data_IF_352391604574
#
_entry.id   IF_352391604574
#
_cell.length_a   1.000
_cell.length_b   1.000
_cell.length_c   1.000
_cell.angle_alpha   90.00
_cell.angle_beta   90.00
_cell.angle_gamma   90.00
#
_symmetry.space_group_name_H-M   'P 1'
#
loop_
_entity.id
_entity.type
_entity.pdbx_description
1 polymer ?
#
# COMPACT_ATOMS: atom_id res chain seq x y z
N UNK A 1 83.18 -32.62 -26.92
CA UNK A 1 82.26 -31.20 -27.59
C UNK A 1 80.86 -31.15 -27.35
N UNK A 2 79.79 -32.86 -28.02
CA UNK A 2 78.25 -33.18 -27.52
C UNK A 2 78.03 -33.18 -26.00
N UNK A 3 78.77 -33.71 -24.99
CA UNK A 3 78.60 -33.92 -23.90
C UNK A 3 77.97 -32.39 -23.27
N UNK A 4 79.12 -31.42 -23.44
CA UNK A 4 78.60 -30.14 -22.71
C UNK A 4 78.32 -29.42 -23.67
N UNK A 5 77.50 -29.59 -25.09
CA UNK A 5 76.80 -28.92 -25.54
C UNK A 5 75.01 -28.84 -24.76
N UNK A 6 75.32 -30.38 -24.25
CA UNK A 6 73.83 -31.40 -23.42
C UNK A 6 73.57 -30.29 -22.09
N UNK A 7 75.12 -30.67 -21.20
CA UNK A 7 75.17 -29.94 -20.33
C UNK A 7 74.61 -28.33 -20.02
N UNK A 8 75.08 -27.82 -21.23
CA UNK A 8 74.44 -26.19 -21.06
C UNK A 8 72.97 -25.68 -21.76
N UNK A 9 72.49 -27.11 -22.52
CA UNK A 9 70.99 -26.53 -22.24
C UNK A 9 70.26 -27.25 -21.21
N UNK A 10 70.58 -28.22 -20.47
CA UNK A 10 69.99 -28.07 -19.40
C UNK A 10 69.77 -26.91 -18.46
N UNK A 11 71.12 -26.57 -18.11
CA UNK A 11 71.73 -25.19 -17.58
C UNK A 11 70.35 -24.05 -17.56
N UNK A 12 70.57 -23.84 -19.16
CA UNK A 12 69.82 -22.65 -19.74
C UNK A 12 68.20 -22.80 -19.18
N UNK A 13 67.60 -24.15 -19.41
CA UNK A 13 66.12 -24.76 -18.90
C UNK A 13 65.83 -24.69 -17.47
N UNK A 14 67.04 -24.52 -16.73
CA UNK A 14 66.67 -24.44 -15.25
C UNK A 14 66.63 -22.32 -14.74
N UNK A 15 66.82 -22.01 -15.53
CA UNK A 15 66.88 -20.52 -15.42
C UNK A 15 65.47 -19.76 -15.62
N UNK A 16 64.72 -20.61 -16.06
CA UNK A 16 63.08 -20.16 -16.87
C UNK A 16 61.80 -20.84 -15.10
N UNK A 17 62.51 -20.67 -14.35
CA UNK A 17 61.58 -20.79 -12.77
C UNK A 17 62.22 -19.30 -12.27
N UNK A 18 62.15 -18.44 -12.43
CA UNK A 18 61.82 -17.12 -11.35
C UNK A 18 60.25 -17.00 -11.57
N UNK A 19 59.41 -16.69 -10.02
CA UNK A 19 58.60 -16.81 -9.71
C UNK A 19 58.47 -14.53 -9.85
N UNK A 20 58.34 -14.05 -11.13
CA UNK A 20 58.15 -12.94 -11.82
C UNK A 20 57.35 -12.22 -10.49
N UNK A 21 56.51 -13.04 -9.83
CA UNK A 21 55.60 -12.06 -9.83
C UNK A 21 55.39 -12.56 -7.67
N UNK A 22 56.56 -13.21 -7.28
CA UNK A 22 56.28 -13.23 -5.75
C UNK A 22 56.38 -12.35 -4.54
N UNK A 23 56.62 -10.93 -5.17
CA UNK A 23 56.36 -10.02 -4.33
C UNK A 23 54.87 -9.47 -4.18
N UNK A 24 53.84 -9.89 -5.45
CA UNK A 24 52.83 -9.15 -5.75
C UNK A 24 51.91 -10.55 -4.99
N UNK A 25 52.07 -11.40 -5.01
CA UNK A 25 51.79 -12.50 -4.63
C UNK A 25 51.79 -12.42 -2.91
N UNK A 26 52.95 -12.00 -2.37
CA UNK A 26 53.20 -11.54 -1.07
C UNK A 26 52.16 -10.72 -0.83
N UNK A 27 52.58 -9.33 -1.63
CA UNK A 27 51.05 -7.88 -1.25
C UNK A 27 49.87 -8.38 -1.33
N UNK A 28 49.47 -9.21 -2.46
CA UNK A 28 48.19 -9.54 -2.33
C UNK A 28 48.06 -10.63 -0.75
N UNK A 29 48.54 -11.50 -0.28
CA UNK A 29 48.60 -12.05 1.07
C UNK A 29 48.30 -11.17 2.17
N UNK A 30 49.44 -10.47 2.23
CA UNK A 30 49.46 -9.33 3.09
C UNK A 30 47.93 -8.46 3.77
N UNK A 31 47.53 -7.73 2.31
CA UNK A 31 46.06 -6.82 2.09
C UNK A 31 44.72 -7.56 2.40
N UNK A 32 44.78 -9.42 1.97
CA UNK A 32 44.06 -10.28 2.06
C UNK A 32 43.75 -10.87 3.84
N UNK A 33 45.15 -10.51 4.21
CA UNK A 33 45.16 -11.40 5.61
C UNK A 33 44.05 -10.45 6.78
N UNK A 34 43.83 -8.81 6.27
CA UNK A 34 42.81 -8.18 6.98
C UNK A 34 41.31 -7.94 7.08
N UNK A 35 41.09 -8.84 5.47
CA UNK A 35 40.00 -8.67 4.90
C UNK A 35 38.99 -9.95 5.21
N UNK A 36 39.43 -10.52 6.48
CA UNK A 36 38.01 -11.89 7.00
C UNK A 36 37.22 -10.89 7.40
N UNK A 37 36.12 -11.14 6.48
CA UNK A 37 34.85 -10.61 7.30
C UNK A 37 34.54 -11.07 8.73
N UNK A 38 33.84 -9.97 9.41
CA UNK A 38 33.46 -10.87 10.72
C UNK A 38 31.84 -11.15 10.19
N UNK A 39 31.63 -12.26 10.46
CA UNK A 39 30.01 -12.25 10.19
C UNK A 39 29.91 -12.23 11.82
N UNK A 40 28.70 -11.69 12.04
CA UNK A 40 28.10 -11.69 13.16
C UNK A 40 27.60 -13.44 13.21
N UNK A 41 27.63 -13.67 14.84
CA UNK A 41 26.47 -14.95 15.07
C UNK A 41 25.34 -14.88 14.56
N UNK A 42 24.45 -15.94 14.05
CA UNK A 42 23.23 -15.91 13.77
C UNK A 42 22.47 -15.72 15.46
N UNK A 43 21.49 -15.22 15.55
CA UNK A 43 20.43 -14.62 16.65
C UNK A 43 20.45 -15.91 17.05
N UNK A 44 19.98 -16.26 18.19
CA UNK A 44 19.75 -17.49 18.78
C UNK A 44 18.03 -17.20 18.62
N UNK A 45 18.06 -18.68 17.31
CA UNK A 45 16.33 -18.99 17.67
C UNK A 45 16.02 -19.22 18.58
N UNK A 46 14.98 -18.24 19.80
CA UNK A 46 13.92 -19.00 20.73
C UNK A 46 13.46 -19.91 20.46
N UNK A 47 13.19 -20.84 21.35
CA UNK A 47 12.53 -22.25 21.03
C UNK A 47 10.85 -21.77 20.94
N UNK A 48 9.93 -21.76 19.95
CA UNK A 48 8.88 -21.38 19.79
C UNK A 48 7.72 -22.21 20.84
N UNK A 49 7.15 -21.62 22.33
CA UNK A 49 6.71 -22.28 23.06
C UNK A 49 5.08 -21.90 22.32
N UNK A 50 4.43 -23.54 21.82
CA UNK A 50 3.30 -23.28 21.56
C UNK A 50 2.13 -22.83 22.75
N UNK A 51 1.18 -21.73 21.94
CA UNK A 51 0.44 -21.31 23.04
C UNK A 51 -0.66 -22.50 22.73
N UNK A 52 -1.30 -23.13 23.77
CA UNK A 52 -2.51 -23.91 23.96
C UNK A 52 -3.86 -23.07 23.30
N UNK A 53 -4.64 -23.54 22.28
CA UNK A 53 -5.85 -23.24 21.63
C UNK A 53 -6.75 -23.58 22.78
N UNK A 54 -7.35 -22.61 23.29
CA UNK A 54 -8.66 -22.23 24.35
C UNK A 54 -9.53 -22.00 24.57
N UNK A 55 -9.73 -22.18 22.77
CA UNK A 55 -11.44 -21.04 22.55
C UNK A 55 -12.25 -22.55 21.97
N UNK A 56 -12.38 -23.82 22.66
CA UNK A 56 -12.84 -24.54 21.92
C UNK A 56 -14.18 -24.56 22.98
N UNK A 57 -14.77 -24.33 23.73
CA UNK A 57 -15.79 -23.73 24.36
C UNK A 57 -16.17 -22.51 23.57
N UNK A 58 -15.97 -21.84 22.94
CA UNK A 58 -16.27 -21.03 22.31
C UNK A 58 -16.81 -20.89 20.96
N UNK A 59 -18.20 -20.14 20.95
CA UNK A 59 -18.85 -20.49 19.52
C UNK A 59 -18.26 -19.85 18.29
N UNK A 60 -18.32 -21.09 17.78
CA UNK A 60 -18.05 -20.80 15.79
C UNK A 60 -18.01 -19.51 15.71
N UNK A 61 -17.44 -18.90 15.32
CA UNK A 61 -17.81 -17.40 14.29
C UNK A 61 -18.16 -17.52 13.16
N UNK A 62 -17.99 -18.58 12.42
CA UNK A 62 -18.61 -19.24 11.04
C UNK A 62 -19.48 -19.97 11.02
N UNK A 63 -20.41 -20.13 12.15
CA UNK A 63 -21.67 -20.91 12.03
C UNK A 63 -22.63 -20.36 11.05
N UNK A 64 -22.98 -21.17 10.13
CA UNK A 64 -24.34 -20.80 9.23
C UNK A 64 -25.05 -19.66 9.97
N UNK A 65 -25.73 -20.49 11.47
CA UNK A 65 -26.83 -19.75 12.00
C UNK A 65 -26.77 -18.10 12.30
N UNK A 66 -25.37 -17.20 12.47
CA UNK A 66 -24.90 -16.40 12.24
C UNK A 66 -25.23 -15.51 11.55
N UNK A 67 -25.06 -16.31 10.15
CA UNK A 67 -25.42 -15.43 8.56
C UNK A 67 -26.88 -15.33 9.20
N UNK A 68 -27.41 -14.24 10.21
CA UNK A 68 -28.72 -13.89 10.02
C UNK A 68 -28.68 -12.90 9.05
N UNK A 69 -29.56 -13.23 7.70
CA UNK A 69 -29.93 -12.86 6.31
C UNK A 69 -30.76 -11.78 7.21
N UNK A 70 -30.44 -10.66 7.35
CA UNK A 70 -30.84 -9.45 7.74
C UNK A 70 -32.21 -9.04 6.40
N UNK A 71 -33.31 -9.92 6.85
CA UNK A 71 -35.00 -9.32 6.01
C UNK A 71 -34.46 -8.12 5.75
N UNK A 72 -35.09 -7.39 4.79
CA UNK A 72 -35.02 -5.96 4.97
C UNK A 72 -36.44 -5.56 5.83
N UNK A 73 -36.67 -5.58 6.66
CA UNK A 73 -37.46 -5.17 7.91
C UNK A 73 -37.22 -3.76 8.89
N UNK A 74 -38.33 -3.41 8.49
CA UNK A 74 -38.71 -2.08 9.44
C UNK A 74 -37.22 -1.58 10.51
N UNK A 75 -36.31 -1.42 10.09
CA UNK A 75 -35.08 -1.09 11.44
C UNK A 75 -35.79 0.16 12.60
N UNK A 76 -35.78 -0.67 13.69
CA UNK A 76 -36.55 0.28 14.37
C UNK A 76 -35.63 1.09 15.08
N UNK A 77 -34.89 2.14 14.47
CA UNK A 77 -33.50 2.86 15.18
C UNK A 77 -32.66 3.22 13.94
N UNK A 78 -32.61 2.65 13.01
CA UNK A 78 -31.79 2.79 11.92
C UNK A 78 -32.22 4.24 11.20
N UNK A 79 -31.01 5.30 10.51
CA UNK A 79 -31.31 6.05 9.54
C UNK A 79 -32.12 5.74 8.59
N UNK A 80 -32.84 6.76 8.13
CA UNK A 80 -34.25 6.40 7.01
C UNK A 80 -33.12 6.10 5.78
N UNK A 81 -33.64 5.19 5.14
CA UNK A 81 -33.40 4.69 3.95
C UNK A 81 -32.91 5.65 2.82
N UNK A 82 -32.32 5.21 1.76
CA UNK A 82 -32.21 6.65 0.82
C UNK A 82 -33.23 6.52 -0.01
N UNK A 83 -33.63 7.47 -0.76
CA UNK A 83 -34.98 8.01 -1.84
C UNK A 83 -34.50 7.78 -2.90
N UNK A 84 -34.87 6.52 -3.41
CA UNK A 84 -34.43 5.40 -4.38
C UNK A 84 -35.17 5.84 -5.50
N UNK A 85 -36.07 6.85 -5.31
CA UNK A 85 -37.30 7.12 -6.52
C UNK A 85 -36.79 8.48 -7.14
N UNK A 86 -35.90 9.30 -6.37
CA UNK A 86 -34.84 10.28 -6.91
C UNK A 86 -34.10 10.02 -8.33
N UNK A 87 -33.98 11.28 -9.70
CA UNK A 87 -33.17 10.82 -10.41
C UNK A 87 -31.55 10.86 -10.00
N UNK A 88 -30.67 9.69 -9.98
CA UNK A 88 -29.27 9.83 -9.93
C UNK A 88 -28.31 10.93 -10.57
N UNK A 89 -27.65 11.69 -9.61
CA UNK A 89 -26.22 12.65 -10.18
C UNK A 89 -25.60 11.54 -10.62
N UNK A 90 -24.58 12.36 -11.59
CA UNK A 90 -23.39 11.74 -12.68
C UNK A 90 -22.28 11.30 -11.76
N UNK A 91 -22.25 11.59 -10.55
CA UNK A 91 -21.05 11.35 -9.60
C UNK A 91 -21.54 10.61 -8.89
N UNK A 92 -22.64 10.04 -8.53
CA UNK A 92 -23.30 8.72 -8.21
C UNK A 92 -22.90 7.10 -8.80
N UNK A 93 -22.35 7.57 -10.17
CA UNK A 93 -21.76 6.40 -10.91
C UNK A 93 -20.30 5.78 -10.96
N UNK A 94 -19.62 7.38 -9.91
CA UNK A 94 -18.36 6.94 -9.24
C UNK A 94 -18.33 6.11 -7.98
N UNK A 95 -17.70 5.16 -7.77
CA UNK A 95 -16.71 5.21 -6.27
C UNK A 95 -16.40 6.53 -5.78
N UNK A 96 -16.08 6.58 -4.51
CA UNK A 96 -15.80 7.57 -3.87
C UNK A 96 -14.10 7.77 -4.07
N UNK A 97 -13.81 6.68 -3.69
CA UNK A 97 -12.17 6.58 -3.65
C UNK A 97 -11.58 6.87 -5.34
N UNK A 98 -12.35 6.77 -5.90
CA UNK A 98 -12.34 7.39 -7.73
C UNK A 98 -12.13 8.78 -8.33
N UNK A 99 -12.94 10.20 -6.79
CA UNK A 99 -13.04 10.80 -7.55
C UNK A 99 -12.58 11.49 -6.59
N UNK A 100 -11.30 12.87 -7.17
CA UNK A 100 -10.84 13.80 -6.62
C UNK A 100 -10.94 14.96 -6.43
N UNK A 101 -11.07 15.86 -5.61
CA UNK A 101 -10.80 17.22 -5.27
C UNK A 101 -9.75 17.69 -5.71
N UNK A 102 -9.68 18.35 -6.68
CA UNK A 102 -9.11 19.24 -7.30
C UNK A 102 -8.87 20.92 -7.48
N UNK A 103 -10.03 21.08 -6.08
CA UNK A 103 -10.09 22.32 -6.18
C UNK A 103 -11.24 23.17 -5.62
N UNK A 104 -11.69 24.36 -5.31
CA UNK A 104 -12.83 25.12 -5.04
C UNK A 104 -12.86 26.68 -5.97
N UNK A 105 -14.46 26.90 -6.01
CA UNK A 105 -14.77 28.11 -6.97
C UNK A 105 -15.65 29.05 -5.66
N UNK A 106 -15.35 30.04 -5.36
CA UNK A 106 -16.37 31.20 -4.83
C UNK A 106 -16.86 31.66 -5.46
N UNK A 107 -18.38 31.85 -6.17
CA UNK A 107 -19.09 32.54 -6.46
C UNK A 107 -20.09 33.79 -5.60
N UNK A 108 -19.87 35.05 -5.77
CA UNK A 108 -20.64 35.58 -4.81
C UNK A 108 -20.57 35.01 -3.18
N UNK A 109 -21.68 34.37 -2.61
CA UNK A 109 -21.40 34.12 -1.28
C UNK A 109 -21.63 31.79 -1.29
N UNK A 110 -21.84 31.75 -2.74
CA UNK A 110 -21.56 30.12 -2.37
C UNK A 110 -20.30 29.74 -2.94
N UNK A 111 -19.84 28.37 -2.33
CA UNK A 111 -19.11 27.97 -2.35
C UNK A 111 -19.03 26.47 -3.12
N UNK A 112 -18.06 26.69 -4.03
CA UNK A 112 -18.55 25.42 -5.05
C UNK A 112 -17.34 24.40 -5.03
N UNK A 113 -17.23 23.40 -4.85
CA UNK A 113 -16.26 21.89 -4.81
C UNK A 113 -16.16 21.88 -6.89
N UNK A 114 -14.57 21.55 -7.29
CA UNK A 114 -14.60 21.51 -8.51
C UNK A 114 -13.64 19.52 -8.07
N UNK A 115 -14.43 19.05 -8.58
CA UNK A 115 -14.01 17.16 -8.41
C UNK A 115 -13.64 16.65 -9.89
N UNK A 116 -12.61 15.62 -9.88
CA UNK A 116 -12.33 15.41 -11.06
C UNK A 116 -13.22 13.82 -10.53
N UNK A 117 -13.81 13.28 -11.64
CA UNK A 117 -14.25 11.73 -11.88
C UNK A 117 -13.60 11.07 -13.22
N UNK A 118 -13.10 10.08 -13.12
CA UNK A 118 -12.49 9.57 -14.89
C UNK A 118 -11.53 10.85 -15.84
N UNK A 119 -12.00 11.41 -16.84
CA UNK A 119 -11.81 12.36 -17.43
C UNK A 119 -12.14 13.54 -17.33
N UNK A 120 -13.95 13.77 -16.70
CA UNK A 120 -14.38 14.79 -16.60
C UNK A 120 -13.99 15.69 -15.43
N UNK A 121 -14.37 16.86 -15.59
CA UNK A 121 -14.58 17.56 -14.20
C UNK A 121 -15.83 18.27 -14.34
N UNK A 122 -16.36 17.64 -12.57
CA UNK A 122 -17.37 18.24 -12.64
C UNK A 122 -17.51 19.32 -11.56
N UNK A 123 -18.72 20.24 -10.93
CA UNK A 123 -18.85 21.48 -10.15
C UNK A 123 -20.07 21.17 -9.16
N UNK A 124 -19.65 21.31 -8.16
CA UNK A 124 -20.16 20.10 -7.09
C UNK A 124 -21.29 21.59 -5.66
N UNK A 125 -21.47 21.40 -4.92
CA UNK A 125 -22.29 22.22 -4.07
C UNK A 125 -22.79 21.82 -2.98
N UNK A 126 -23.11 22.26 -1.72
CA UNK A 126 -24.01 21.39 -0.71
C UNK A 126 -25.24 21.16 -1.18
N UNK A 127 -25.60 19.74 -0.98
CA UNK A 127 -26.67 19.21 -0.65
C UNK A 127 -26.36 18.28 -2.05
N UNK A 128 -25.45 18.54 -3.21
CA UNK A 128 -25.43 17.60 -4.05
C UNK A 128 -24.68 16.20 -3.89
N UNK A 129 -25.51 15.19 -4.48
CA UNK A 129 -24.84 13.32 -4.38
C UNK A 129 -23.62 12.79 -5.12
N UNK A 130 -22.63 12.40 -3.92
CA UNK A 130 -21.67 12.04 -4.36
C UNK A 130 -21.29 10.63 -4.18
N UNK A 131 -20.82 9.66 -5.17
CA UNK A 131 -20.52 8.13 -4.26
C UNK A 131 -21.45 7.31 -5.01
N UNK A 132 -21.12 5.82 -4.40
CA UNK A 132 -22.27 4.94 -4.92
C UNK A 132 -22.97 4.43 -3.45
N UNK A 133 -22.80 5.55 -2.77
CA UNK A 133 -23.29 4.94 -1.10
C UNK A 133 -24.17 6.09 -0.89
N UNK A 134 -24.99 6.87 -1.55
CA UNK A 134 -25.43 7.67 -1.39
C UNK A 134 -25.03 8.93 -0.58
N UNK A 135 -23.66 9.50 -1.23
CA UNK A 135 -22.95 10.42 0.02
C UNK A 135 -23.85 11.88 -0.41
N UNK A 136 -23.87 12.75 0.63
CA UNK A 136 -24.60 13.91 0.19
C UNK A 136 -23.60 14.71 0.95
N UNK A 137 -23.40 16.10 0.20
CA UNK A 137 -22.44 16.76 0.65
C UNK A 137 -22.98 17.50 1.59
N UNK A 138 -22.31 17.65 2.99
CA UNK A 138 -22.72 18.57 4.04
C UNK A 138 -21.84 19.88 3.70
N UNK A 139 -20.66 20.04 3.73
CA UNK A 139 -19.91 21.11 3.69
C UNK A 139 -18.74 20.73 2.44
N UNK A 140 -18.56 22.43 1.94
CA UNK A 140 -17.50 22.54 1.52
C UNK A 140 -16.46 22.94 1.83
N UNK A 141 -15.10 22.95 1.93
CA UNK A 141 -14.13 23.61 2.70
C UNK A 141 -12.52 23.86 1.29
N UNK A 142 -11.61 25.00 1.63
CA UNK A 142 -11.22 25.43 0.59
C UNK A 142 -9.96 23.57 0.68
N UNK A 143 -9.99 23.06 1.21
CA UNK A 143 -9.13 21.74 1.41
C UNK A 143 -9.58 20.45 1.48
N UNK A 144 -10.87 20.73 1.50
CA UNK A 144 -11.83 19.05 2.19
C UNK A 144 -13.21 19.64 1.55
N UNK A 145 -13.81 18.37 0.79
CA UNK A 145 -15.24 18.26 0.95
C UNK A 145 -16.15 17.45 1.84
N UNK A 146 -16.82 17.41 2.99
CA UNK A 146 -16.73 16.81 3.54
C UNK A 146 -18.61 16.61 3.36
N UNK A 147 -18.62 14.76 3.22
CA UNK A 147 -20.35 13.90 3.09
C UNK A 147 -20.72 13.45 4.12
N UNK A 148 -21.85 12.87 3.59
CA UNK A 148 -22.20 11.60 5.04
C UNK A 148 -22.96 10.82 4.23
N UNK A 149 -22.24 9.43 4.04
CA UNK A 149 -23.09 8.57 2.95
C UNK A 149 -23.45 7.92 4.07
N UNK A 150 -24.85 6.89 3.44
CA UNK A 150 -25.68 6.31 4.14
C UNK A 150 -25.29 4.47 3.47
N UNK A 151 -24.89 4.13 3.98
CA UNK A 151 -23.98 2.22 4.17
C UNK A 151 -25.26 1.74 5.27
N UNK A 152 -24.81 0.00 4.26
CA UNK A 152 -25.74 -0.84 4.92
C UNK A 152 -24.73 -1.74 5.76
N UNK A 153 -25.26 -1.76 7.45
CA UNK A 153 -24.60 -2.48 8.01
C UNK A 153 -24.23 -4.27 7.93
N UNK A 154 -24.16 -4.72 9.05
CA UNK A 154 -24.42 -6.29 8.94
C UNK A 154 -25.65 -7.06 8.93
N UNK A 155 -26.47 -6.28 9.83
CA UNK A 155 -27.90 -6.50 10.10
C UNK A 155 -28.48 -6.15 8.96
N UNK A 156 -28.41 -5.42 8.26
CA UNK A 156 -29.34 -4.33 6.83
C UNK A 156 -29.60 -3.32 7.12
N UNK A 157 -29.24 -2.78 8.31
CA UNK A 157 -29.56 -1.84 8.83
C UNK A 157 -28.95 -0.21 8.33
N UNK A 158 -30.15 0.77 8.11
CA UNK A 158 -28.62 1.99 6.92
C UNK A 158 -28.74 2.92 8.15
N UNK A 159 -27.18 2.78 8.06
CA UNK A 159 -26.10 3.90 8.73
C UNK A 159 -25.53 4.93 8.18
N UNK A 160 -25.65 6.13 8.64
CA UNK A 160 -24.56 7.52 8.59
C UNK A 160 -23.55 6.94 8.38
N UNK A 161 -22.78 7.16 7.69
CA UNK A 161 -20.53 7.78 7.98
C UNK A 161 -20.58 8.77 7.02
N UNK A 162 -19.78 9.53 8.22
CA UNK A 162 -19.19 10.92 7.70
C UNK A 162 -17.53 10.65 6.97
N UNK A 163 -17.55 10.89 5.61
CA UNK A 163 -16.51 10.74 4.99
C UNK A 163 -16.23 11.95 4.59
N UNK A 164 -14.60 12.19 3.88
CA UNK A 164 -14.23 13.58 3.34
C UNK A 164 -13.16 13.12 2.55
N UNK A 165 -13.47 14.07 1.15
CA UNK A 165 -12.22 14.13 0.12
C UNK A 165 -11.82 15.82 0.37
N UNK A 166 -10.37 14.78 0.57
CA UNK A 166 -9.81 16.00 0.62
C UNK A 166 -8.68 16.69 -0.93
N UNK A 167 -8.33 18.14 -0.72
CA UNK A 167 -8.11 18.63 -1.67
C UNK A 167 -6.78 17.57 -2.49
N UNK A 168 -5.99 16.94 -3.64
CA UNK A 168 -5.34 16.58 -4.20
C UNK A 168 -4.26 17.89 -4.74
N UNK A 169 -3.31 18.16 -3.90
CA UNK A 169 -2.34 19.04 -3.89
C UNK A 169 -1.76 18.22 -5.77
N UNK A 170 -1.64 18.81 -6.87
CA UNK A 170 -0.52 18.38 -7.80
C UNK A 170 0.33 18.72 -7.36
N UNK A 171 1.34 17.47 -7.34
CA UNK A 171 2.99 17.57 -7.02
C UNK A 171 3.63 18.41 -8.40
N UNK A 172 3.67 19.25 -8.29
CA UNK A 172 4.80 19.74 -9.17
C UNK A 172 5.98 19.30 -9.60
N UNK A 173 5.72 18.24 -10.55
CA UNK A 173 7.29 17.31 -11.17
C UNK A 173 7.96 18.83 -12.40
#
# INVERSE_FOLDING_TARGET
MRKYLVLTAVVLLAACGSDEHSDLRQELAALTKGLRGHVNPLPQVKPYEPVPYTAEDLVDPFRPDRIIIAQPGKGVGGAPGPDLNRPKEPLEAFPLESIQMVGTITQGKETYGLVKAGSNLYRVKQGNYMGQNFGVITSIDESEIKLTELVQDGSGEWVQRSSALQLQEVSKR
#
